data_IF_028686248151
#
_entry.id   IF_028686248151
#
_cell.length_a   1.000
_cell.length_b   1.000
_cell.length_c   1.000
_cell.angle_alpha   90.00
_cell.angle_beta   90.00
_cell.angle_gamma   90.00
#
_symmetry.space_group_name_H-M   'P 1'
#
loop_
_entity.id
_entity.type
_entity.pdbx_description
1 polymer ?
#
# COMPACT_ATOMS: atom_id res chain seq x y z
N UNK A 1 -7.50 3.45 -15.37
CA UNK A 1 -7.62 4.31 -13.70
C UNK A 1 -6.79 4.07 -12.82
N UNK A 2 -6.87 5.11 -12.28
CA UNK A 2 -5.51 5.30 -10.77
C UNK A 2 -5.98 3.92 -10.30
N UNK A 3 -4.75 3.30 -9.36
CA UNK A 3 -5.03 2.44 -8.26
C UNK A 3 -4.36 2.52 -7.35
N UNK A 4 -4.53 2.96 -5.96
CA UNK A 4 -4.34 3.44 -4.76
C UNK A 4 -4.08 2.28 -3.94
N UNK A 5 -2.80 2.23 -3.38
CA UNK A 5 -2.74 1.20 -2.34
C UNK A 5 -2.25 1.97 -1.19
N UNK A 6 -3.18 1.82 -0.29
CA UNK A 6 -2.56 2.51 1.40
C UNK A 6 -2.11 1.64 2.16
N UNK A 7 -1.22 1.47 2.78
CA UNK A 7 -0.28 0.47 4.09
C UNK A 7 -0.11 1.33 5.12
N UNK A 8 -0.55 0.68 6.28
CA UNK A 8 -0.72 1.05 7.53
C UNK A 8 0.54 0.76 8.52
N UNK A 9 0.57 1.05 9.42
CA UNK A 9 1.90 0.94 9.99
C UNK A 9 1.75 -0.42 11.63
N UNK A 10 2.33 -0.52 12.44
CA UNK A 10 2.76 -1.36 13.27
C UNK A 10 1.03 -0.82 14.28
N UNK A 11 0.43 -1.88 14.74
CA UNK A 11 -0.59 -1.65 15.23
C UNK A 11 -1.99 -1.20 14.64
N UNK A 12 -1.96 -0.78 13.29
CA UNK A 12 -2.85 0.27 12.48
C UNK A 12 -3.89 -0.97 12.19
N UNK A 13 -4.91 -0.75 11.03
CA UNK A 13 -5.48 -1.47 10.53
C UNK A 13 -6.30 -0.06 9.35
N UNK A 14 -6.79 -0.79 8.33
CA UNK A 14 -7.89 -0.25 7.74
C UNK A 14 -8.39 1.09 8.13
N UNK A 15 -9.14 0.72 9.40
CA UNK A 15 -10.64 1.66 9.41
C UNK A 15 -10.03 2.79 10.77
N UNK A 16 -8.58 2.65 10.67
CA UNK A 16 -7.87 4.18 12.23
C UNK A 16 -7.10 5.00 11.16
N UNK A 17 -7.06 6.21 11.93
CA UNK A 17 -6.25 7.38 11.39
C UNK A 17 -7.27 8.22 10.48
N UNK A 18 -6.08 8.46 9.03
CA UNK A 18 -6.81 9.28 8.29
C UNK A 18 -7.07 8.32 7.15
N UNK A 19 -6.85 6.93 7.27
CA UNK A 19 -7.24 6.17 6.09
C UNK A 19 -8.46 5.75 5.47
N UNK A 20 -9.36 6.29 6.35
CA UNK A 20 -11.08 6.22 5.47
C UNK A 20 -11.56 7.43 5.18
N UNK A 21 -10.93 8.45 5.66
CA UNK A 21 -11.15 9.64 4.95
C UNK A 21 -10.19 9.52 3.91
N UNK A 22 -8.83 9.28 3.90
CA UNK A 22 -8.28 9.68 2.00
C UNK A 22 -8.83 8.24 1.39
N UNK A 23 -9.27 7.38 1.66
CA UNK A 23 -10.10 6.39 0.73
C UNK A 23 -10.79 6.83 0.30
N UNK A 24 -12.14 7.70 0.91
CA UNK A 24 -13.06 8.33 0.48
C UNK A 24 -12.86 9.05 -0.63
N UNK A 25 -11.96 10.67 -0.39
CA UNK A 25 -11.54 11.24 -0.88
C UNK A 25 -10.97 11.16 -2.18
N UNK A 26 -10.69 10.13 -2.32
CA UNK A 26 -9.76 9.51 -3.77
C UNK A 26 -10.61 8.99 -4.47
N UNK A 27 -11.53 7.79 -3.80
CA UNK A 27 -13.06 7.69 -4.50
C UNK A 27 -13.69 8.31 -5.29
N UNK A 28 -13.94 9.43 -4.76
CA UNK A 28 -14.64 10.94 -5.13
C UNK A 28 -14.05 11.10 -6.58
N UNK A 29 -12.93 10.98 -6.37
CA UNK A 29 -11.38 11.76 -7.82
C UNK A 29 -11.43 10.73 -9.09
N UNK A 30 -12.30 9.10 -9.03
CA UNK A 30 -12.69 8.32 -9.27
C UNK A 30 -11.84 7.47 -9.60
N UNK A 31 -10.61 7.38 -8.79
CA UNK A 31 -9.77 6.27 -8.09
C UNK A 31 -10.10 5.18 -7.55
N UNK A 32 -9.23 3.60 -7.83
CA UNK A 32 -9.53 2.69 -7.31
C UNK A 32 -8.68 2.49 -5.94
N UNK A 33 -9.29 2.23 -4.91
CA UNK A 33 -8.99 2.46 -3.31
C UNK A 33 -8.56 1.26 -2.60
N UNK A 34 -7.44 0.94 -2.46
CA UNK A 34 -7.09 -0.42 -1.62
C UNK A 34 -6.86 -0.26 -0.32
N UNK A 35 -7.27 -0.01 0.84
CA UNK A 35 -6.30 0.08 2.08
C UNK A 35 -6.09 -1.15 2.06
N UNK A 36 -4.57 -1.72 2.79
CA UNK A 36 -4.44 -3.51 2.91
C UNK A 36 -4.88 -3.63 4.39
N UNK A 37 -4.85 -4.36 4.64
CA UNK A 37 -4.93 -4.98 5.92
C UNK A 37 -4.08 -5.86 6.32
N UNK A 38 -2.73 -5.40 7.13
CA UNK A 38 -1.64 -5.97 6.79
C UNK A 38 -1.57 -6.97 8.10
N UNK A 39 -1.35 -8.45 7.85
CA UNK A 39 -1.06 -9.30 9.00
C UNK A 39 -0.17 -8.88 10.17
N UNK A 40 -0.37 -9.42 11.21
CA UNK A 40 0.17 -9.50 12.51
C UNK A 40 0.62 -8.28 12.73
N UNK A 41 -0.39 -7.45 13.18
CA UNK A 41 -0.03 -5.93 13.49
C UNK A 41 0.54 -5.53 14.31
N UNK A 42 0.71 -6.61 15.53
CA UNK A 42 0.76 -6.60 16.84
C UNK A 42 2.32 -6.44 16.59
N UNK A 43 2.96 -7.80 15.76
CA UNK A 43 3.93 -8.37 15.99
C UNK A 43 4.92 -8.40 14.25
N UNK A 44 5.06 -7.27 13.96
CA UNK A 44 4.92 -7.23 12.08
C UNK A 44 6.19 -7.90 11.74
N UNK A 45 6.02 -8.74 10.79
CA UNK A 45 7.11 -9.34 10.44
C UNK A 45 7.50 -9.00 8.97
N UNK A 46 8.92 -8.14 8.79
CA UNK A 46 8.91 -7.48 6.90
C UNK A 46 8.60 -9.37 6.07
N UNK A 47 8.64 -10.17 5.92
CA UNK A 47 8.52 -10.60 5.50
C UNK A 47 7.12 -11.05 4.89
N UNK A 48 6.38 -11.33 6.12
CA UNK A 48 5.23 -11.79 5.62
C UNK A 48 4.69 -10.47 5.42
N UNK A 49 4.85 -9.63 5.36
CA UNK A 49 4.28 -7.84 5.35
C UNK A 49 4.51 -7.52 3.44
N UNK A 50 6.00 -8.06 3.09
CA UNK A 50 6.04 -7.95 1.73
C UNK A 50 5.36 -9.12 0.71
N UNK A 51 5.08 -10.57 1.57
CA UNK A 51 4.57 -11.41 0.27
C UNK A 51 3.16 -10.93 1.08
N UNK A 52 2.50 -10.60 1.60
CA UNK A 52 1.03 -9.68 1.79
C UNK A 52 0.77 -9.02 0.18
N UNK A 53 1.62 -7.96 0.83
CA UNK A 53 1.74 -7.04 -0.91
C UNK A 53 1.56 -7.67 -1.73
N UNK A 54 2.77 -8.55 -2.18
CA UNK A 54 2.94 -9.21 -3.45
C UNK A 54 2.13 -10.21 -3.86
N UNK A 55 1.24 -10.94 -3.02
CA UNK A 55 -0.38 -11.28 -3.02
C UNK A 55 -1.53 -9.98 -3.82
N UNK A 56 -1.22 -8.96 -3.31
CA UNK A 56 -2.31 -8.33 -3.12
C UNK A 56 -2.47 -6.56 -4.21
N UNK A 57 -0.99 -6.68 -4.77
CA UNK A 57 -0.39 -5.79 -5.91
C UNK A 57 -0.51 -6.56 -6.81
N UNK A 58 -1.38 -7.00 -8.07
CA UNK A 58 -1.72 -7.45 -8.78
C UNK A 58 -0.78 -6.27 -9.97
N UNK A 59 -0.15 -6.84 -11.14
CA UNK A 59 0.04 -6.13 -12.40
C UNK A 59 0.37 -4.59 -11.93
N UNK A 60 1.03 -4.44 -11.23
CA UNK A 60 1.69 -2.80 -10.70
C UNK A 60 2.01 -2.14 -12.11
N UNK A 61 1.59 -1.23 -12.19
CA UNK A 61 1.85 -0.34 -13.66
C UNK A 61 2.15 1.17 -13.69
N UNK A 62 1.85 1.76 -14.46
CA UNK A 62 2.16 3.50 -14.31
C UNK A 62 1.26 4.16 -13.43
N UNK A 63 -0.08 3.47 -13.55
CA UNK A 63 -1.34 3.61 -12.68
C UNK A 63 -1.22 3.52 -11.33
N UNK A 64 -0.42 2.59 -10.76
CA UNK A 64 -0.09 2.42 -9.36
C UNK A 64 0.42 3.37 -8.52
N UNK A 65 -0.34 3.26 -7.31
CA UNK A 65 0.23 4.72 -6.74
C UNK A 65 0.40 3.78 -5.12
N UNK A 66 1.39 4.14 -4.10
CA UNK A 66 1.30 3.74 -3.11
C UNK A 66 1.14 4.63 -1.78
N UNK A 67 0.76 4.53 -0.97
CA UNK A 67 0.59 5.64 0.10
C UNK A 67 1.03 4.73 1.56
N UNK A 68 2.60 5.31 2.01
CA UNK A 68 2.65 4.42 3.41
C UNK A 68 2.64 5.35 4.43
N UNK A 69 2.39 4.69 5.51
CA UNK A 69 2.39 5.68 7.35
C UNK A 69 3.10 4.59 7.99
N UNK A 70 4.27 4.93 8.46
CA UNK A 70 4.93 4.37 9.88
C UNK A 70 5.63 3.20 8.87
N UNK A 71 5.98 2.02 9.40
CA UNK A 71 6.20 1.11 9.00
C UNK A 71 5.55 0.67 7.83
N UNK A 72 4.54 0.75 7.44
CA UNK A 72 3.53 0.78 5.86
C UNK A 72 4.80 1.55 4.85
N UNK A 73 5.68 2.52 4.99
CA UNK A 73 6.74 3.19 4.07
C UNK A 73 7.23 2.27 3.74
N UNK A 74 8.17 1.67 4.99
CA UNK A 74 9.08 0.94 4.43
C UNK A 74 8.79 -0.51 3.63
N UNK A 75 7.77 -0.59 4.09
CA UNK A 75 6.91 -1.77 3.19
C UNK A 75 6.86 -2.00 1.81
N UNK A 76 6.60 -0.59 1.23
CA UNK A 76 6.49 -0.19 0.42
C UNK A 76 7.55 -0.39 -0.42
N UNK A 77 8.90 0.46 0.49
CA UNK A 77 10.35 0.51 -0.40
C UNK A 77 10.92 -0.80 -0.35
N UNK A 78 10.35 -2.26 0.30
CA UNK A 78 10.92 -3.24 0.22
C UNK A 78 10.26 -3.90 -1.41
N UNK A 79 8.89 -3.93 -1.39
CA UNK A 79 8.39 -4.30 -2.45
C UNK A 79 8.52 -3.54 -3.72
N UNK A 80 9.07 -2.35 -3.56
CA UNK A 80 9.46 -1.88 -5.54
C UNK A 80 10.82 -2.13 -5.66
N UNK A 81 11.95 -2.50 -3.89
CA UNK A 81 12.76 -2.90 -4.36
C UNK A 81 13.26 -4.14 -5.06
N UNK A 82 12.05 -5.41 -4.92
CA UNK A 82 11.36 -6.43 -4.94
C UNK A 82 10.48 -6.64 -6.32
N UNK A 83 10.42 -5.00 -7.23
CA UNK A 83 9.37 -5.63 -7.87
C UNK A 83 10.10 -5.95 -9.18
N UNK A 84 9.93 -6.57 -10.70
CA UNK A 84 10.29 -7.06 -12.05
C UNK A 84 10.95 -5.54 -12.54
N UNK A 85 12.43 -6.29 -12.74
CA UNK A 85 12.70 -5.23 -13.91
C UNK A 85 11.94 -4.64 -14.83
N UNK A 86 12.15 -3.31 -14.66
CA UNK A 86 11.37 -2.53 -16.35
C UNK A 86 9.98 -2.18 -15.85
N UNK A 87 9.24 -2.56 -14.42
CA UNK A 87 7.74 -2.55 -13.85
C UNK A 87 8.78 -0.86 -13.23
N UNK A 88 7.38 0.14 -14.10
CA UNK A 88 7.30 1.05 -13.42
C UNK A 88 6.02 1.36 -12.61
N UNK A 89 5.97 2.23 -11.35
CA UNK A 89 5.00 2.64 -11.02
C UNK A 89 4.83 4.47 -11.01
N UNK A 90 3.75 4.36 -10.73
CA UNK A 90 3.26 6.43 -10.67
C UNK A 90 3.83 7.19 -9.70
N UNK A 91 3.89 6.48 -8.59
CA UNK A 91 4.48 6.87 -7.73
C UNK A 91 4.00 6.52 -6.21
N UNK A 92 4.92 6.99 -4.83
CA UNK A 92 4.54 6.53 -3.70
C UNK A 92 4.55 7.61 -2.68
N UNK A 93 3.78 8.46 -2.00
CA UNK A 93 3.90 8.87 -1.09
C UNK A 93 4.05 8.79 0.70
N UNK A 94 5.53 9.14 1.14
CA UNK A 94 5.96 7.95 2.18
C UNK A 94 6.02 8.74 3.62
#
# INVERSE_FOLDING_TARGET
MKKIYIIHGYTGNPDKNWFPWLKNELQKEGMEVHVLNMPHTEAPKYSEWLAYMQSQVIDPDENTYFVGHSLGCITILQFLNNISQGVKVGGAVL
#
